data_IF_905708545527
#
_entry.id   IF_905708545527
#
_cell.length_a   1.000
_cell.length_b   1.000
_cell.length_c   1.000
_cell.angle_alpha   90.00
_cell.angle_beta   90.00
_cell.angle_gamma   90.00
#
_symmetry.space_group_name_H-M   'P 1'
#
loop_
_entity.id
_entity.type
_entity.pdbx_description
1 polymer ?
#
# COMPACT_ATOMS: atom_id res chain seq x y z
N UNK A 1 9.91 -12.25 5.00
CA UNK A 1 8.51 -11.69 4.51
C UNK A 1 8.37 -10.98 3.64
N UNK A 2 7.96 -11.01 2.45
CA UNK A 2 7.66 -11.01 1.30
C UNK A 2 6.89 -9.34 1.45
N UNK A 3 7.75 -8.55 0.75
CA UNK A 3 6.84 -6.54 0.55
C UNK A 3 5.75 -7.09 0.00
N UNK A 4 5.82 -7.48 -0.98
CA UNK A 4 4.48 -7.54 -2.00
C UNK A 4 3.54 -8.59 -0.70
N UNK A 5 3.43 -9.30 -0.14
CA UNK A 5 2.87 -10.36 0.26
C UNK A 5 2.01 -9.32 1.50
N UNK A 6 3.01 -8.52 2.03
CA UNK A 6 2.63 -7.72 3.18
C UNK A 6 1.80 -6.90 2.87
N UNK A 7 2.48 -5.99 1.82
CA UNK A 7 1.14 -5.04 1.11
C UNK A 7 0.14 -5.61 1.05
N UNK A 8 -0.46 -6.84 -0.12
CA UNK A 8 -1.48 -7.60 -0.19
C UNK A 8 -2.29 -7.92 0.67
N UNK A 9 -1.52 -8.04 1.76
CA UNK A 9 -2.45 -8.87 3.13
C UNK A 9 -3.10 -7.55 4.07
N UNK A 10 -2.02 -6.36 3.91
CA UNK A 10 -2.66 -4.80 4.03
C UNK A 10 -3.74 -4.22 3.11
N UNK A 11 -3.68 -4.28 2.18
CA UNK A 11 -5.25 -3.40 1.23
C UNK A 11 -5.73 -4.30 1.23
N UNK A 12 -5.86 -6.03 1.38
CA UNK A 12 -7.54 -6.50 1.72
C UNK A 12 -7.90 -6.78 2.83
N UNK A 13 -6.69 -6.56 3.91
CA UNK A 13 -7.76 -6.39 5.16
C UNK A 13 -8.49 -4.45 5.45
N UNK A 14 -7.77 -3.91 4.69
CA UNK A 14 -8.50 -2.58 5.32
C UNK A 14 -8.92 -1.69 3.66
N UNK A 15 -8.77 -2.64 3.05
CA UNK A 15 -9.22 -1.50 1.43
C UNK A 15 -10.16 -2.98 1.18
N UNK A 16 -11.01 -3.86 1.63
CA UNK A 16 -11.66 -5.09 0.47
C UNK A 16 -12.20 -4.99 -0.86
N UNK A 17 -12.58 -3.36 -0.96
CA UNK A 17 -13.18 -3.07 -2.43
C UNK A 17 -12.30 -2.20 -3.43
N UNK A 18 -10.54 -2.51 -3.05
CA UNK A 18 -10.07 -2.11 -4.06
C UNK A 18 -9.57 -2.91 -5.23
N UNK A 19 -9.92 -1.78 -6.36
CA UNK A 19 -9.84 -1.93 -7.74
C UNK A 19 -8.55 -2.23 -8.38
N UNK A 20 -7.70 -1.75 -7.79
CA UNK A 20 -6.08 -1.61 -8.03
C UNK A 20 -5.62 -1.20 -7.07
N UNK A 21 -3.92 -1.84 -6.10
CA UNK A 21 -3.40 -1.21 -5.67
C UNK A 21 -2.09 -0.86 -6.32
N UNK A 22 -0.98 0.38 -5.81
CA UNK A 22 0.36 0.53 -6.70
C UNK A 22 1.51 0.09 -4.82
N UNK A 23 2.09 -0.71 -5.35
CA UNK A 23 3.38 -0.72 -4.29
C UNK A 23 4.02 0.58 -4.79
N UNK A 24 4.45 1.30 -3.74
CA UNK A 24 5.97 2.12 -4.40
C UNK A 24 6.93 2.59 -3.19
N UNK A 25 7.51 3.52 -2.98
CA UNK A 25 8.23 3.82 -2.34
C UNK A 25 9.83 3.56 -2.13
N UNK A 26 10.58 3.86 -1.09
CA UNK A 26 12.06 3.13 -0.36
C UNK A 26 11.91 1.72 -0.51
N UNK A 27 10.70 1.06 -0.53
CA UNK A 27 10.97 -0.30 -0.03
C UNK A 27 11.42 -1.01 -1.51
N UNK A 28 10.59 -0.27 -2.55
CA UNK A 28 11.30 -1.01 -3.82
C UNK A 28 12.36 -1.04 -4.61
N UNK A 29 13.55 -0.11 -3.77
CA UNK A 29 14.86 0.78 -4.24
C UNK A 29 15.59 0.15 -3.36
N UNK A 30 16.78 0.10 -3.92
CA UNK A 30 18.14 -0.60 -3.36
C UNK A 30 18.24 0.64 -2.12
N UNK A 31 17.52 1.69 -1.47
CA UNK A 31 17.85 2.17 -0.58
C UNK A 31 16.91 1.77 0.76
N UNK A 32 16.20 0.33 0.46
CA UNK A 32 15.10 -0.07 1.80
C UNK A 32 16.39 -0.85 2.73
N UNK A 33 15.54 -0.25 3.74
CA UNK A 33 16.15 -0.57 5.11
C UNK A 33 14.78 -1.23 6.20
N UNK A 34 15.19 -2.15 7.29
CA UNK A 34 14.26 -3.18 7.89
C UNK A 34 13.41 -1.81 8.25
N UNK A 35 13.36 -0.83 8.48
CA UNK A 35 12.51 0.41 9.02
C UNK A 35 11.78 1.29 8.08
N UNK A 36 11.70 1.25 6.56
CA UNK A 36 11.42 1.49 5.70
C UNK A 36 9.68 1.29 5.64
N UNK A 37 8.91 1.92 5.53
CA UNK A 37 7.91 2.26 5.18
C UNK A 37 6.88 1.42 4.03
N UNK A 38 5.89 1.29 4.17
CA UNK A 38 5.13 0.79 2.68
C UNK A 38 4.38 2.19 2.39
N UNK A 39 4.83 2.64 1.45
CA UNK A 39 3.45 3.58 0.22
C UNK A 39 2.80 2.39 -0.28
N UNK A 40 1.90 2.39 0.09
CA UNK A 40 0.94 1.89 -0.29
C UNK A 40 -0.45 3.22 -1.48
N UNK A 41 -0.42 3.21 -2.70
CA UNK A 41 -1.88 4.13 -3.38
C UNK A 41 -2.91 3.52 -4.10
N UNK A 42 -4.10 3.29 -3.09
CA UNK A 42 -5.46 2.44 -3.50
C UNK A 42 -6.05 3.12 -4.14
N UNK A 43 -6.90 2.22 -4.95
CA UNK A 43 -8.01 2.47 -6.20
C UNK A 43 -9.49 2.17 -6.13
N UNK A 44 -10.34 2.89 -5.59
CA UNK A 44 -11.27 2.52 -5.15
C UNK A 44 -12.47 2.63 -6.10
N UNK A 45 -13.30 2.73 -6.23
CA UNK A 45 -14.83 2.85 -7.29
C UNK A 45 -15.68 3.82 -6.72
N UNK A 46 -15.69 4.56 -6.93
CA UNK A 46 -16.90 6.00 -6.15
C UNK A 46 -16.27 6.48 -4.46
N UNK A 47 -16.86 6.64 -3.75
CA UNK A 47 -16.16 7.27 -2.21
C UNK A 47 -15.56 6.54 -1.45
N UNK A 48 -14.70 6.81 -0.89
CA UNK A 48 -14.54 7.97 0.09
C UNK A 48 -13.92 9.35 -1.08
N UNK A 49 -13.70 10.12 -0.86
CA UNK A 49 -13.01 11.35 -1.44
C UNK A 49 -11.65 10.84 -1.10
N UNK A 50 -10.46 11.48 -2.24
CA UNK A 50 -8.86 10.80 -2.44
C UNK A 50 -8.41 11.69 -1.31
N UNK A 51 -7.62 10.73 -0.51
CA UNK A 51 -6.90 11.00 0.76
C UNK A 51 -5.37 10.68 1.13
N UNK A 52 -4.87 11.08 2.08
CA UNK A 52 -3.74 10.24 2.23
C UNK A 52 -3.87 10.11 4.18
N UNK A 53 -3.19 9.11 4.19
CA UNK A 53 -2.63 8.61 5.46
C UNK A 53 -1.81 7.81 6.18
N UNK A 54 -0.97 7.87 7.38
CA UNK A 54 -0.28 7.40 7.98
C UNK A 54 -0.22 7.00 9.06
N UNK A 55 0.63 5.70 9.65
CA UNK A 55 0.30 4.76 10.50
C UNK A 55 1.43 4.63 11.57
#
# INVERSE_FOLDING_TARGET
>A
MDVLEVARSFVLERHPDARAAFLGGSVLTSRRTARSDLDVVVLLDGPPAPYRESL
#
